data_IF_676746170007
#
_entry.id   IF_676746170007
#
_cell.length_a   1.000
_cell.length_b   1.000
_cell.length_c   1.000
_cell.angle_alpha   90.00
_cell.angle_beta   90.00
_cell.angle_gamma   90.00
#
_symmetry.space_group_name_H-M   'P 1'
#
loop_
_entity.id
_entity.type
_entity.pdbx_description
1 polymer ?
#
# COMPACT_ATOMS: atom_id res chain seq x y z
N UNK A 1 4.10 29.84 -16.32
CA UNK A 1 3.15 28.54 -15.81
C UNK A 1 4.03 27.63 -14.53
N UNK A 2 3.87 27.43 -13.47
CA UNK A 2 4.91 26.74 -13.16
C UNK A 2 4.72 25.60 -13.56
N UNK A 3 5.67 24.61 -13.88
CA UNK A 3 5.69 23.41 -14.31
C UNK A 3 5.58 22.61 -13.03
N UNK A 4 4.59 22.00 -12.44
CA UNK A 4 4.38 21.17 -11.49
C UNK A 4 4.99 19.80 -11.37
N UNK A 5 6.60 19.92 -10.99
CA UNK A 5 7.19 18.57 -11.53
C UNK A 5 6.85 17.45 -9.98
N UNK A 6 5.89 16.58 -10.48
CA UNK A 6 5.14 15.53 -9.24
C UNK A 6 6.92 14.49 -8.90
N UNK A 7 7.66 14.26 -8.10
CA UNK A 7 8.55 13.31 -7.88
C UNK A 7 7.33 11.93 -8.26
N UNK A 8 8.29 10.77 -9.36
CA UNK A 8 7.41 10.08 -10.00
C UNK A 8 7.69 9.08 -9.27
N UNK A 9 7.83 8.63 -7.76
CA UNK A 9 7.30 7.66 -7.04
C UNK A 9 6.50 7.70 -7.06
N UNK A 10 5.84 6.59 -6.99
CA UNK A 10 3.96 6.27 -5.96
C UNK A 10 4.45 5.31 -4.56
N UNK A 11 4.30 6.68 -3.50
CA UNK A 11 5.08 5.84 -2.06
C UNK A 11 4.00 5.92 -1.49
N UNK A 12 3.99 4.93 -0.65
CA UNK A 12 3.08 4.25 0.41
C UNK A 12 3.25 4.82 1.33
N UNK A 13 2.20 5.18 2.87
CA UNK A 13 2.57 5.96 3.89
C UNK A 13 2.40 4.32 4.82
N UNK A 14 2.92 4.65 5.77
CA UNK A 14 2.39 3.55 6.98
C UNK A 14 2.11 4.48 8.34
N UNK A 15 0.74 4.36 8.29
CA UNK A 15 0.65 5.20 10.22
C UNK A 15 0.64 4.39 10.83
N UNK A 16 1.65 4.44 11.69
CA UNK A 16 1.73 3.43 13.00
C UNK A 16 1.34 3.89 14.27
N UNK A 17 0.09 3.48 14.46
CA UNK A 17 -0.56 3.70 16.40
C UNK A 17 -0.36 2.27 17.12
N UNK A 18 -0.17 2.74 18.36
CA UNK A 18 -0.20 1.73 19.55
C UNK A 18 -1.62 1.96 19.72
N UNK A 19 -2.04 0.41 20.29
CA UNK A 19 -3.82 -0.14 20.27
C UNK A 19 -3.25 -1.58 21.35
N UNK A 20 -3.69 -0.91 22.65
CA UNK A 20 -3.97 -1.73 24.11
C UNK A 20 -3.25 -3.40 24.00
N UNK A 21 -1.79 -2.72 24.16
CA UNK A 21 -1.31 -3.73 23.86
C UNK A 21 -0.11 -4.32 22.58
N UNK A 22 -0.73 -3.96 21.76
CA UNK A 22 -0.28 -4.00 19.82
C UNK A 22 -0.30 -2.48 19.36
N UNK A 23 0.01 -2.83 18.00
CA UNK A 23 0.13 -1.85 17.20
C UNK A 23 -0.75 -1.91 15.86
N UNK A 24 -1.57 -0.98 15.51
CA UNK A 24 -1.96 -0.86 14.09
C UNK A 24 -1.47 -0.45 13.31
N UNK A 25 -1.24 -1.04 11.94
CA UNK A 25 -0.71 0.03 10.48
C UNK A 25 -1.83 -0.36 9.81
N UNK A 26 -1.76 1.64 9.10
CA UNK A 26 -2.78 1.89 8.24
C UNK A 26 -1.96 2.48 7.05
N UNK A 27 -2.57 2.19 5.90
CA UNK A 27 -1.99 2.77 4.44
C UNK A 27 -3.21 3.42 4.01
N UNK A 28 -3.27 4.99 3.99
CA UNK A 28 -4.84 5.54 3.50
C UNK A 28 -4.78 5.08 1.99
N UNK A 29 -3.10 4.79 1.18
CA UNK A 29 -3.40 4.76 -0.18
C UNK A 29 -4.11 3.66 -0.56
N UNK A 30 -4.18 2.42 -0.30
CA UNK A 30 -4.93 1.45 -0.18
C UNK A 30 -5.92 0.90 0.29
N UNK A 31 -6.45 1.54 1.50
CA UNK A 31 -7.56 1.62 2.32
C UNK A 31 -6.82 0.36 3.70
N UNK A 32 -6.08 -0.13 3.69
CA UNK A 32 -5.61 -1.31 4.26
C UNK A 32 -4.90 -1.30 5.49
N UNK A 33 -5.38 -2.12 6.78
CA UNK A 33 -5.08 -1.76 8.20
C UNK A 33 -4.44 -3.26 8.53
N UNK A 34 -3.47 -3.64 9.16
CA UNK A 34 -3.04 -4.76 10.15
C UNK A 34 -2.74 -4.35 11.27
N UNK A 35 -2.25 -5.11 12.27
CA UNK A 35 -2.52 -5.05 13.52
C UNK A 35 -0.97 -6.17 13.67
N UNK A 36 -0.07 -5.83 14.80
CA UNK A 36 0.82 -6.77 15.24
C UNK A 36 1.18 -6.48 16.45
N UNK A 37 2.17 -7.58 17.04
CA UNK A 37 2.92 -7.03 18.64
C UNK A 37 3.64 -6.54 18.24
N UNK A 38 4.34 -6.12 17.44
CA UNK A 38 5.27 -4.92 17.50
C UNK A 38 4.92 -3.90 16.17
N UNK A 39 5.43 -2.52 16.09
CA UNK A 39 5.19 -1.74 14.51
C UNK A 39 5.81 -2.93 13.27
N UNK A 40 7.05 -3.69 13.64
CA UNK A 40 7.76 -4.38 12.71
C UNK A 40 6.79 -5.40 12.40
N UNK A 41 5.99 -6.01 12.84
CA UNK A 41 5.31 -7.18 13.03
C UNK A 41 4.24 -6.78 12.28
N UNK A 42 3.19 -5.56 12.46
CA UNK A 42 2.61 -5.01 11.66
C UNK A 42 2.35 -4.54 10.70
N UNK A 43 3.79 -3.90 10.19
CA UNK A 43 4.44 -3.38 8.80
C UNK A 43 4.49 -4.58 7.92
N UNK A 44 5.11 -5.37 8.15
CA UNK A 44 5.73 -7.18 7.92
C UNK A 44 4.20 -7.29 7.38
N UNK A 45 2.90 -7.36 8.24
CA UNK A 45 1.59 -7.97 7.56
C UNK A 45 0.92 -7.24 6.60
N UNK A 46 1.39 -5.41 6.73
CA UNK A 46 0.76 -4.65 5.75
C UNK A 46 1.49 -5.03 4.66
N UNK A 47 2.89 -5.66 4.49
CA UNK A 47 3.17 -5.50 3.27
C UNK A 47 2.91 -6.79 2.28
N UNK A 48 2.71 -7.98 3.13
CA UNK A 48 2.13 -8.82 2.70
C UNK A 48 0.64 -9.11 2.43
N UNK A 49 -0.34 -8.35 3.02
CA UNK A 49 -1.63 -7.71 2.53
C UNK A 49 -1.78 -6.86 1.34
N UNK A 50 -0.63 -6.13 1.31
CA UNK A 50 -0.68 -5.36 0.43
C UNK A 50 -0.33 -6.02 -1.02
N UNK A 51 0.50 -6.89 -0.82
CA UNK A 51 1.17 -8.39 -1.69
C UNK A 51 -0.32 -8.76 -2.83
N UNK A 52 -1.15 -9.61 -1.36
CA UNK A 52 -2.45 -10.58 -1.91
C UNK A 52 -3.18 -9.40 -2.20
N UNK A 53 -3.38 -8.39 -1.92
CA UNK A 53 -4.70 -7.28 -2.56
C UNK A 53 -4.43 -6.70 -4.08
N UNK A 54 -2.62 -6.30 -4.63
CA UNK A 54 -2.60 -6.17 -5.57
C UNK A 54 -2.70 -7.33 -6.07
N UNK A 55 -2.02 -8.40 -5.98
CA UNK A 55 -3.00 -9.78 -6.94
C UNK A 55 -4.51 -9.63 -7.41
N UNK A 56 -4.75 -9.58 -6.34
CA UNK A 56 -6.22 -9.48 -6.59
C UNK A 56 -7.14 -8.48 -7.24
N UNK A 57 -6.32 -7.66 -6.89
CA UNK A 57 -6.76 -5.96 -7.67
C UNK A 57 -6.74 -6.34 -9.60
N UNK A 58 -5.10 -6.81 -10.10
CA UNK A 58 -4.50 -7.17 -11.10
C UNK A 58 -5.53 -8.53 -11.49
N UNK A 59 -6.05 -9.42 -11.15
CA UNK A 59 -7.22 -10.29 -11.52
C UNK A 59 -8.24 -10.05 -12.03
N UNK A 60 -8.85 -8.63 -11.91
CA UNK A 60 -10.00 -7.92 -11.80
C UNK A 60 -9.95 -6.50 -12.26
N UNK A 61 -8.49 -6.06 -12.80
CA UNK A 61 -8.44 -4.47 -12.57
C UNK A 61 -9.32 -3.88 -14.14
N UNK A 62 -9.74 -4.65 -14.97
CA UNK A 62 -10.41 -3.63 -15.55
C UNK A 62 -11.82 -3.49 -14.43
N UNK A 63 -12.36 -4.25 -13.64
CA UNK A 63 -13.61 -3.53 -12.74
C UNK A 63 -12.96 -2.44 -11.78
N UNK A 64 -11.69 -2.92 -11.22
CA UNK A 64 -11.22 -1.74 -9.67
C UNK A 64 -10.82 -0.67 -10.50
N UNK A 65 -10.36 -0.56 -11.44
CA UNK A 65 -9.73 0.55 -12.16
C UNK A 65 -11.07 1.42 -12.54
N UNK A 66 -11.74 1.09 -12.54
CA UNK A 66 -13.09 1.93 -12.61
C UNK A 66 -14.08 2.36 -11.52
N UNK A 67 -13.77 1.51 -10.36
CA UNK A 67 -14.61 1.41 -9.58
C UNK A 67 -14.67 3.04 -8.66
N UNK A 68 -15.15 3.66 -8.14
CA UNK A 68 -15.25 4.97 -6.97
C UNK A 68 -14.09 5.12 -6.21
N UNK A 69 -14.15 3.93 -5.25
CA UNK A 69 -13.91 3.93 -3.86
C UNK A 69 -12.13 3.09 -4.53
N UNK A 70 -11.91 2.68 -5.77
CA UNK A 70 -10.67 1.43 -6.03
C UNK A 70 -9.74 1.64 -7.02
N UNK A 71 -10.48 2.84 -8.27
CA UNK A 71 -9.75 3.40 -9.21
C UNK A 71 -9.09 4.53 -8.63
N UNK A 72 -8.56 4.99 -7.68
CA UNK A 72 -6.97 5.88 -6.94
C UNK A 72 -6.11 4.62 -6.61
N UNK A 73 -6.23 3.63 -6.45
CA UNK A 73 -5.66 2.33 -5.81
C UNK A 73 -4.22 2.19 -6.75
N UNK A 74 -5.00 1.79 -8.38
CA UNK A 74 -4.48 1.64 -9.73
C UNK A 74 -3.00 2.13 -9.86
N UNK A 75 -2.45 3.32 -9.44
CA UNK A 75 -1.39 3.34 -9.79
C UNK A 75 0.02 2.84 -8.80
N UNK A 76 -0.56 2.56 -7.26
CA UNK A 76 0.01 1.98 -6.32
C UNK A 76 0.07 0.79 -6.41
N UNK A 77 -1.40 -0.21 -7.16
CA UNK A 77 -1.11 -1.53 -7.56
C UNK A 77 0.30 -1.64 -8.22
N UNK A 78 -0.10 -0.78 -9.49
CA UNK A 78 0.78 -0.78 -9.90
C UNK A 78 2.15 -1.03 -10.19
N UNK A 79 2.54 -0.39 -8.84
CA UNK A 79 3.92 -0.41 -8.79
C UNK A 79 4.61 -1.45 -7.70
N UNK A 80 3.32 -1.88 -7.06
CA UNK A 80 3.84 -3.06 -6.46
C UNK A 80 3.61 -4.03 -7.34
N UNK A 81 2.93 -4.49 -8.40
CA UNK A 81 2.67 -5.16 -9.18
C UNK A 81 4.41 -5.54 -10.48
N UNK A 82 4.81 -3.86 -10.24
CA UNK A 82 5.89 -4.41 -11.08
C UNK A 82 7.00 -4.59 -10.40
N UNK A 83 7.03 -4.93 -8.57
CA UNK A 83 8.16 -5.64 -8.21
C UNK A 83 7.46 -6.27 -7.06
N UNK A 84 6.62 -7.38 -7.20
CA UNK A 84 5.61 -7.84 -6.45
C UNK A 84 6.44 -8.90 -5.08
N UNK A 85 7.55 -8.18 -4.80
CA UNK A 85 7.95 -8.84 -3.64
C UNK A 85 7.75 -8.17 -2.52
N UNK A 86 8.52 -8.57 -0.90
CA UNK A 86 8.10 -7.92 0.26
C UNK A 86 8.91 -6.92 -0.02
N UNK A 87 10.42 -7.20 0.02
CA UNK A 87 11.00 -6.09 -0.11
C UNK A 87 11.25 -4.91 -1.13
N UNK A 88 10.80 -5.37 -2.61
CA UNK A 88 10.02 -3.89 -3.08
C UNK A 88 8.73 -3.52 -2.21
N UNK A 89 7.49 -4.14 -2.35
CA UNK A 89 6.57 -3.07 -1.77
C UNK A 89 7.31 -2.32 0.05
N UNK A 90 8.31 -2.86 0.49
CA UNK A 90 8.92 -2.31 1.58
C UNK A 90 9.24 -1.02 1.17
N UNK A 91 10.05 -1.23 0.17
CA UNK A 91 10.97 0.28 -0.56
C UNK A 91 9.57 1.28 -1.31
N UNK A 92 8.41 0.62 -1.28
CA UNK A 92 7.48 2.11 -1.83
C UNK A 92 6.76 3.19 -0.22
N UNK A 93 7.09 2.68 0.91
CA UNK A 93 7.21 3.16 2.61
C UNK A 93 8.24 3.55 2.70
N UNK A 94 9.83 3.57 2.27
CA UNK A 94 10.92 4.33 2.72
C UNK A 94 11.18 5.02 1.65
N UNK A 95 10.35 6.33 2.09
CA UNK A 95 10.97 7.39 1.16
C UNK A 95 11.88 8.32 2.03
#
# INVERSE_FOLDING_TARGET
MPVVLKPTGRKLTAIIEPSEGAYVVFCPELDLATEGDSPEAALDDLIEMALDYAEQYMAEFDRFSRSPNRAPHAPYIQAIHANPTPAGVRALFEG
#
